data_IF_717769691869
#
_entry.id   IF_717769691869
#
_cell.length_a   1.000
_cell.length_b   1.000
_cell.length_c   1.000
_cell.angle_alpha   90.00
_cell.angle_beta   90.00
_cell.angle_gamma   90.00
#
_symmetry.space_group_name_H-M   'P 1'
#
loop_
_entity.id
_entity.type
_entity.pdbx_description
1 polymer ?
#
# COMPACT_ATOMS: atom_id res chain seq x y z
N UNK A 1 49.01 -33.15 83.29
CA UNK A 1 47.75 -33.24 82.37
C UNK A 1 46.20 -32.45 83.16
N UNK A 2 46.13 -31.12 82.48
CA UNK A 2 44.77 -31.14 82.77
C UNK A 2 44.57 -29.47 81.84
N UNK A 3 43.18 -29.95 81.12
CA UNK A 3 42.72 -29.96 79.61
C UNK A 3 42.37 -27.96 79.36
N UNK A 4 43.13 -27.37 78.24
CA UNK A 4 42.59 -26.25 77.71
C UNK A 4 41.47 -26.51 77.37
N UNK A 5 40.40 -25.29 77.44
CA UNK A 5 39.46 -25.21 76.51
C UNK A 5 39.12 -24.52 75.46
N UNK A 6 39.17 -25.18 74.46
CA UNK A 6 38.25 -24.96 73.34
C UNK A 6 37.21 -24.37 72.61
N UNK A 7 37.04 -22.80 72.56
CA UNK A 7 35.70 -22.53 72.38
C UNK A 7 35.55 -22.42 70.72
N UNK A 8 34.57 -23.30 69.91
CA UNK A 8 34.52 -23.47 68.59
C UNK A 8 33.62 -22.20 68.47
N UNK A 9 33.95 -20.77 67.13
CA UNK A 9 33.36 -20.39 67.10
C UNK A 9 32.37 -20.63 65.76
N UNK A 10 31.61 -20.49 65.21
CA UNK A 10 30.68 -20.89 64.33
C UNK A 10 30.52 -19.75 63.33
N UNK A 11 30.47 -20.55 62.51
CA UNK A 11 30.95 -19.01 61.08
C UNK A 11 28.78 -19.32 60.81
N UNK A 12 28.16 -17.96 60.99
CA UNK A 12 26.70 -17.70 60.87
C UNK A 12 26.75 -17.31 59.06
N UNK A 13 26.93 -18.60 58.31
CA UNK A 13 26.25 -18.42 57.13
C UNK A 13 24.87 -18.14 56.53
N UNK A 14 25.41 -16.72 55.78
CA UNK A 14 23.93 -15.69 56.16
C UNK A 14 23.84 -16.57 54.21
N UNK A 15 22.36 -16.90 54.51
CA UNK A 15 22.24 -17.39 53.37
C UNK A 15 20.77 -16.11 52.82
N UNK A 16 21.87 -15.46 51.65
CA UNK A 16 20.98 -14.40 50.82
C UNK A 16 19.99 -14.95 49.89
N UNK A 17 18.69 -14.59 50.24
CA UNK A 17 17.91 -15.70 49.48
C UNK A 17 17.60 -14.23 48.28
N UNK A 18 18.09 -14.74 46.92
CA UNK A 18 17.96 -13.57 45.55
C UNK A 18 16.41 -14.34 45.41
N UNK A 19 15.60 -13.30 45.83
CA UNK A 19 14.41 -13.67 45.17
C UNK A 19 14.77 -13.28 43.19
N UNK A 20 14.33 -14.06 42.45
CA UNK A 20 13.96 -13.48 41.02
C UNK A 20 13.38 -12.23 40.76
N UNK A 21 13.56 -11.34 40.56
CA UNK A 21 12.29 -10.19 40.43
C UNK A 21 12.08 -10.62 39.23
N UNK A 22 10.94 -11.38 38.90
CA UNK A 22 10.43 -11.40 37.78
C UNK A 22 9.93 -9.70 37.38
N UNK A 23 11.13 -8.99 36.65
CA UNK A 23 10.68 -7.86 36.09
C UNK A 23 9.38 -8.26 34.76
N UNK A 24 7.95 -7.97 35.25
CA UNK A 24 7.14 -7.34 34.21
C UNK A 24 7.42 -6.80 33.52
N UNK A 25 8.44 -6.93 32.25
CA UNK A 25 8.90 -6.06 31.03
C UNK A 25 7.20 -5.44 30.48
N UNK A 26 7.15 -4.13 30.16
CA UNK A 26 6.15 -3.91 29.61
C UNK A 26 6.52 -4.13 28.53
N UNK A 27 5.50 -5.05 28.01
CA UNK A 27 5.14 -4.94 25.94
C UNK A 27 5.42 -4.18 25.84
N UNK A 28 6.76 -3.61 24.85
CA UNK A 28 6.86 -2.10 24.56
C UNK A 28 5.73 -2.34 23.11
N UNK A 29 5.39 -1.28 23.40
CA UNK A 29 4.05 -1.60 22.00
C UNK A 29 4.56 -0.98 20.88
N UNK A 30 5.07 -2.25 20.48
CA UNK A 30 5.34 -2.16 18.81
C UNK A 30 4.65 -1.29 17.72
N UNK A 31 5.54 -0.15 17.62
CA UNK A 31 4.52 0.99 16.61
C UNK A 31 3.72 0.46 15.27
N UNK A 32 2.47 -0.23 15.54
CA UNK A 32 1.44 -0.61 14.25
C UNK A 32 2.40 -0.02 12.93
N UNK A 33 2.79 -0.95 12.24
CA UNK A 33 2.89 -0.49 10.78
C UNK A 33 1.54 -0.12 10.09
N UNK A 34 2.14 1.41 9.49
CA UNK A 34 0.96 1.71 8.17
C UNK A 34 1.49 1.48 7.16
N UNK A 35 0.49 1.06 7.02
CA UNK A 35 0.38 0.47 5.63
C UNK A 35 -0.14 1.60 4.25
N UNK A 36 0.65 1.48 3.13
CA UNK A 36 0.41 2.50 2.08
C UNK A 36 -0.15 2.21 1.43
N UNK A 37 -1.84 2.24 1.00
CA UNK A 37 -2.71 2.44 -0.24
C UNK A 37 -2.94 2.61 -1.04
N UNK A 38 -2.95 2.59 -2.39
CA UNK A 38 -3.73 2.56 -3.20
C UNK A 38 -4.81 2.58 -3.89
N UNK A 39 -5.75 3.47 -3.85
CA UNK A 39 -7.11 3.05 -4.46
C UNK A 39 -7.52 4.17 -6.06
N UNK A 40 -8.24 3.58 -6.68
CA UNK A 40 -8.72 3.68 -7.67
C UNK A 40 -10.03 2.83 -8.37
N UNK A 41 -10.41 3.45 -9.53
CA UNK A 41 -11.42 3.07 -10.49
C UNK A 41 -10.96 2.81 -11.86
N UNK A 42 -11.40 1.35 -12.46
CA UNK A 42 -11.08 1.15 -13.58
C UNK A 42 -12.37 1.45 -14.42
N UNK A 43 -12.61 1.71 -16.07
CA UNK A 43 -13.55 2.15 -16.84
C UNK A 43 -13.32 1.52 -17.81
N UNK A 44 -14.47 1.28 -18.33
CA UNK A 44 -14.62 1.60 -19.85
C UNK A 44 -15.39 2.65 -20.52
N UNK A 45 -14.57 3.47 -20.97
CA UNK A 45 -14.96 4.90 -21.88
C UNK A 45 -15.85 4.74 -23.01
N UNK A 46 -17.06 5.57 -23.10
CA UNK A 46 -17.58 5.26 -24.00
C UNK A 46 -17.16 6.05 -25.60
N UNK A 47 -17.29 5.39 -26.92
CA UNK A 47 -17.01 5.54 -27.94
C UNK A 47 -17.09 6.88 -28.22
N UNK A 48 -18.50 7.52 -28.03
CA UNK A 48 -18.64 8.87 -28.04
C UNK A 48 -17.85 9.90 -27.24
N UNK A 49 -16.82 9.40 -26.04
CA UNK A 49 -15.98 10.47 -25.61
C UNK A 49 -14.28 10.11 -25.71
N UNK A 50 -14.33 8.88 -27.05
CA UNK A 50 -12.84 8.51 -27.48
C UNK A 50 -12.53 10.28 -27.73
N UNK A 51 -11.39 10.32 -27.26
CA UNK A 51 -9.95 11.28 -27.77
C UNK A 51 -10.31 12.35 -26.57
N UNK A 52 -10.85 12.70 -25.56
CA UNK A 52 -11.22 13.20 -24.47
C UNK A 52 -10.96 12.54 -23.12
N UNK A 53 -10.98 13.05 -22.03
CA UNK A 53 -10.90 12.43 -20.57
C UNK A 53 -11.88 12.13 -19.83
N UNK A 54 -13.35 12.44 -20.83
CA UNK A 54 -14.93 12.50 -19.99
C UNK A 54 -15.06 11.07 -19.87
N UNK A 55 -15.74 10.67 -18.48
CA UNK A 55 -16.09 9.21 -18.05
C UNK A 55 -17.52 8.71 -17.60
N UNK A 56 -18.49 10.54 -17.99
CA UNK A 56 -19.56 10.39 -17.14
C UNK A 56 -20.89 8.94 -18.07
N UNK A 57 -20.29 8.19 -19.04
CA UNK A 57 -21.00 7.48 -19.46
C UNK A 57 -19.98 6.10 -19.65
N UNK A 58 -19.21 6.10 -18.90
CA UNK A 58 -18.30 4.82 -18.79
C UNK A 58 -18.68 4.15 -17.92
N UNK A 59 -18.27 2.62 -18.43
CA UNK A 59 -18.88 1.29 -17.52
C UNK A 59 -17.63 0.87 -16.86
N UNK A 60 -18.04 0.51 -15.48
CA UNK A 60 -16.39 -0.08 -14.62
C UNK A 60 -16.16 -1.43 -15.41
N UNK A 61 -15.00 -1.82 -15.16
CA UNK A 61 -14.31 -2.52 -15.58
C UNK A 61 -13.85 -3.79 -14.39
N UNK A 62 -14.74 -4.71 -13.91
CA UNK A 62 -14.15 -5.49 -12.85
C UNK A 62 -12.99 -6.40 -13.45
N UNK A 63 -12.41 -7.02 -12.50
CA UNK A 63 -11.50 -8.07 -13.05
C UNK A 63 -9.98 -7.15 -14.53
N UNK A 64 -10.33 -6.54 -14.20
CA UNK A 64 -9.13 -5.53 -14.96
C UNK A 64 -7.86 -5.77 -14.25
N UNK A 65 -6.91 -5.79 -14.32
CA UNK A 65 -5.32 -5.44 -14.19
C UNK A 65 -4.63 -4.17 -14.42
N UNK A 66 -4.63 -3.41 -12.94
CA UNK A 66 -3.31 -2.13 -13.33
C UNK A 66 -1.55 -2.64 -12.61
N UNK A 67 -1.31 -1.75 -13.08
CA UNK A 67 0.32 -2.01 -11.63
C UNK A 67 0.06 -0.56 -11.23
N UNK A 68 1.09 -0.74 -10.02
CA UNK A 68 1.54 0.66 -9.24
C UNK A 68 3.00 0.38 -9.24
N UNK A 69 3.79 0.74 -9.98
CA UNK A 69 5.15 1.71 -10.18
C UNK A 69 5.34 2.19 -9.35
N UNK A 70 6.78 1.79 -8.39
CA UNK A 70 7.31 3.50 -8.27
C UNK A 70 8.85 3.18 -8.17
N UNK A 71 8.75 4.60 -8.25
CA UNK A 71 10.84 5.05 -8.52
C UNK A 71 11.34 5.37 -7.30
N UNK A 72 12.54 5.07 -7.12
CA UNK A 72 13.35 6.04 -6.13
C UNK A 72 14.00 6.86 -6.73
N UNK A 73 14.68 7.79 -5.82
CA UNK A 73 14.87 9.10 -6.47
C UNK A 73 16.34 9.44 -7.48
N UNK A 74 16.66 7.65 -7.55
CA UNK A 74 17.70 7.76 -8.51
C UNK A 74 16.81 7.12 -10.32
N UNK A 75 15.36 7.11 -9.88
CA UNK A 75 14.21 6.76 -11.03
C UNK A 75 14.40 5.42 -11.27
N UNK A 76 15.09 4.57 -10.28
CA UNK A 76 15.66 2.91 -10.47
C UNK A 76 13.92 2.34 -9.51
N UNK A 77 13.56 1.41 -10.54
CA UNK A 77 12.22 0.49 -9.90
C UNK A 77 12.27 0.05 -8.45
N UNK A 78 11.77 1.29 -7.80
CA UNK A 78 11.56 0.32 -5.94
C UNK A 78 10.42 -0.17 -5.61
N UNK A 79 9.23 -0.63 -6.51
CA UNK A 79 8.53 -1.03 -5.98
C UNK A 79 7.51 -1.46 -7.09
N UNK A 80 7.66 -2.74 -7.82
CA UNK A 80 6.09 -3.00 -8.89
C UNK A 80 5.29 -3.95 -8.25
N UNK A 81 4.02 -4.22 -8.15
CA UNK A 81 2.79 -5.06 -8.50
C UNK A 81 1.44 -4.67 -9.07
N UNK A 82 1.09 -5.56 -9.24
CA UNK A 82 -0.04 -6.01 -10.29
C UNK A 82 -1.49 -6.09 -9.28
N UNK A 83 -2.71 -5.33 -9.37
CA UNK A 83 -3.57 -5.63 -8.46
C UNK A 83 -4.81 -6.06 -9.31
N UNK A 84 -5.48 -6.55 -9.31
CA UNK A 84 -6.99 -6.57 -10.15
C UNK A 84 -8.32 -5.83 -9.12
N UNK A 85 -9.03 -5.19 -10.45
CA UNK A 85 -10.38 -4.51 -9.50
C UNK A 85 -11.18 -5.40 -9.43
N UNK A 86 -12.01 -5.35 -7.95
CA UNK A 86 -13.19 -5.87 -7.83
C UNK A 86 -14.48 -5.30 -7.85
N UNK A 87 -15.47 -5.09 -7.16
CA UNK A 87 -16.50 -4.85 -7.92
C UNK A 87 -16.73 -3.24 -7.93
N UNK A 88 -17.63 -2.53 -9.32
CA UNK A 88 -17.33 -1.47 -9.70
C UNK A 88 -16.16 -1.07 -9.88
N UNK A 89 -15.20 -1.97 -10.47
CA UNK A 89 -13.90 -1.65 -11.06
C UNK A 89 -12.90 -0.99 -9.91
N UNK A 90 -13.65 -1.11 -8.93
CA UNK A 90 -12.38 -0.37 -7.85
C UNK A 90 -11.17 -1.27 -7.68
N UNK A 91 -10.34 -0.82 -7.37
CA UNK A 91 -8.90 -1.69 -6.96
C UNK A 91 -8.59 -1.14 -5.34
N UNK A 92 -8.38 -1.82 -4.59
CA UNK A 92 -7.76 -1.24 -3.11
C UNK A 92 -6.32 -1.76 -2.69
N UNK A 93 -5.04 -1.36 -3.40
CA UNK A 93 -3.97 -1.83 -3.68
C UNK A 93 -3.00 -1.17 -2.15
N UNK A 94 -3.08 -2.79 -1.43
CA UNK A 94 -1.90 -2.78 -0.27
C UNK A 94 -0.51 -2.70 -0.93
N UNK A 95 0.19 -1.66 -0.68
CA UNK A 95 1.38 -1.64 -1.34
C UNK A 95 2.84 -2.02 -0.49
N UNK A 96 2.36 -3.99 -0.61
CA UNK A 96 3.68 -4.54 0.67
C UNK A 96 4.62 -4.79 0.44
N UNK A 97 5.17 -4.20 1.22
CA UNK A 97 7.01 -4.81 0.94
C UNK A 97 7.30 -3.21 0.11
N UNK A 98 6.69 -2.34 0.15
CA UNK A 98 7.22 -0.58 -0.22
C UNK A 98 7.59 -0.47 0.97
N UNK A 99 9.19 0.66 0.69
CA UNK A 99 9.87 1.03 1.53
C UNK A 99 9.69 2.36 1.39
N UNK A 100 9.26 3.59 1.80
CA UNK A 100 9.82 5.08 1.58
C UNK A 100 10.98 4.73 2.17
N UNK A 101 12.17 5.83 1.25
CA UNK A 101 13.08 5.81 2.11
C UNK A 101 13.16 7.22 2.67
N UNK A 102 14.07 8.64 3.36
CA UNK A 102 14.29 9.55 4.00
C UNK A 102 14.25 10.47 2.74
N UNK A 103 14.71 10.05 1.22
CA UNK A 103 14.31 11.38 0.87
C UNK A 103 12.83 12.01 0.49
N UNK A 104 12.29 13.19 0.26
CA UNK A 104 11.20 13.42 0.02
C UNK A 104 10.67 12.86 -1.66
N UNK A 105 11.73 12.59 -2.38
CA UNK A 105 11.19 11.81 -3.91
C UNK A 105 11.31 10.25 -3.87
N UNK A 106 11.05 9.95 -2.47
CA UNK A 106 10.44 8.21 -2.25
C UNK A 106 9.21 8.03 -1.90
N UNK A 107 8.89 9.38 -1.36
CA UNK A 107 6.99 9.61 -0.88
C UNK A 107 6.51 9.17 -2.09
N UNK A 108 5.30 8.58 -1.23
CA UNK A 108 4.43 7.98 -2.41
C UNK A 108 3.98 8.65 -3.62
N UNK A 109 3.76 10.31 -3.07
CA UNK A 109 3.10 11.09 -4.31
C UNK A 109 3.82 11.48 -5.02
N UNK A 110 5.30 11.10 -5.15
CA UNK A 110 6.13 11.38 -5.99
C UNK A 110 6.95 10.19 -6.57
N UNK A 111 7.04 9.30 -6.13
CA UNK A 111 7.74 7.98 -6.14
C UNK A 111 6.77 7.34 -7.32
N UNK A 112 5.10 7.21 -7.12
CA UNK A 112 4.31 6.30 -7.36
C UNK A 112 3.26 6.55 -8.65
N UNK A 113 3.41 5.76 -9.62
CA UNK A 113 2.48 5.75 -10.30
C UNK A 113 1.23 4.50 -10.77
N UNK A 114 0.22 5.16 -11.24
CA UNK A 114 -0.74 3.71 -11.80
C UNK A 114 -0.86 3.79 -13.05
N UNK A 115 -0.49 2.29 -13.33
CA UNK A 115 -0.57 1.97 -15.16
C UNK A 115 -1.84 0.74 -15.53
N UNK A 116 -2.44 1.18 -16.51
CA UNK A 116 -3.21 0.32 -17.11
C UNK A 116 -2.42 -0.91 -17.21
N UNK A 117 -2.47 -2.20 -16.96
CA UNK A 117 -2.75 -3.88 -17.66
C UNK A 117 -3.42 -3.94 -18.97
N UNK A 118 -4.44 -4.53 -18.33
CA UNK A 118 -5.01 -5.29 -19.38
C UNK A 118 -6.64 -5.14 -18.59
N UNK A 119 -7.52 -5.79 -19.74
CA UNK A 119 -8.80 -5.46 -19.57
C UNK A 119 -9.55 -7.11 -20.13
N UNK A 120 -9.81 -7.40 -19.19
CA UNK A 120 -10.84 -9.08 -19.32
C UNK A 120 -12.00 -8.80 -20.43
N UNK A 121 -12.31 -7.68 -20.70
CA UNK A 121 -13.53 -7.61 -21.85
C UNK A 121 -12.74 -7.25 -23.39
N UNK A 122 -12.74 -8.33 -24.18
CA UNK A 122 -12.30 -8.25 -25.42
C UNK A 122 -13.09 -7.25 -26.20
N UNK A 123 -14.11 -6.71 -25.38
CA UNK A 123 -14.96 -5.53 -26.54
C UNK A 123 -14.02 -4.14 -26.03
N UNK A 124 -13.60 -3.97 -25.01
CA UNK A 124 -13.04 -2.71 -24.51
C UNK A 124 -11.54 -3.01 -23.51
N UNK A 125 -10.32 -3.74 -24.37
CA UNK A 125 -9.23 -3.49 -23.78
C UNK A 125 -8.12 -2.75 -24.87
N UNK A 126 -8.08 -1.63 -25.37
CA UNK A 126 -7.25 -0.62 -25.94
C UNK A 126 -6.87 0.33 -24.51
N UNK A 127 -5.84 0.22 -24.32
CA UNK A 127 -5.61 1.19 -23.10
C UNK A 127 -5.39 3.12 -23.74
N UNK A 128 -6.09 3.58 -22.82
CA UNK A 128 -6.40 5.14 -23.03
C UNK A 128 -4.74 5.92 -22.23
N UNK A 129 -4.67 6.66 -22.74
CA UNK A 129 -3.94 7.75 -21.67
C UNK A 129 -5.37 8.72 -20.72
N UNK A 130 -6.88 8.68 -20.44
CA UNK A 130 -7.30 9.26 -20.02
C UNK A 130 -6.78 9.22 -18.12
N UNK A 131 -6.52 10.41 -17.89
CA UNK A 131 -5.81 10.35 -16.59
C UNK A 131 -4.60 9.79 -16.22
N UNK A 132 -4.13 9.96 -17.75
CA UNK A 132 -2.82 9.16 -17.47
C UNK A 132 -2.73 8.05 -17.13
N UNK A 133 -3.85 7.42 -17.28
CA UNK A 133 -4.06 5.37 -17.74
C UNK A 133 -2.06 4.60 -18.30
N UNK A 134 -2.43 5.36 -19.56
CA UNK A 134 -0.92 4.72 -20.22
C UNK A 134 0.60 5.28 -19.41
N UNK A 135 0.61 6.24 -19.28
CA UNK A 135 1.59 7.19 -19.13
C UNK A 135 2.38 6.82 -17.59
N UNK A 136 1.21 6.90 -16.53
CA UNK A 136 1.20 6.53 -14.97
C UNK A 136 0.28 7.36 -14.30
N UNK A 137 -1.01 7.45 -14.01
CA UNK A 137 -1.39 8.33 -13.40
C UNK A 137 -0.69 8.27 -11.68
N UNK A 138 -0.44 10.18 -11.36
CA UNK A 138 0.14 10.55 -10.46
C UNK A 138 -1.06 9.87 -9.35
N UNK A 139 -0.27 10.02 -7.77
CA UNK A 139 -1.15 9.35 -6.88
C UNK A 139 -1.38 10.99 -6.34
N UNK A 140 -2.79 11.22 -5.41
CA UNK A 140 -3.32 12.55 -5.01
C UNK A 140 -3.38 11.72 -3.70
N UNK A 141 -3.46 12.34 -2.47
CA UNK A 141 -3.79 12.65 -0.83
C UNK A 141 -5.13 13.10 -0.50
N UNK A 142 -6.09 12.50 -0.22
CA UNK A 142 -7.42 12.99 -0.15
C UNK A 142 -7.57 13.00 1.18
N UNK A 143 -6.70 13.10 2.53
CA UNK A 143 -6.65 12.70 3.80
C UNK A 143 -7.08 11.64 4.16
N UNK A 144 -7.59 10.93 3.73
CA UNK A 144 -8.00 9.24 3.64
C UNK A 144 -6.75 8.09 4.63
N UNK A 145 -8.00 8.05 5.72
CA UNK A 145 -7.20 6.69 6.60
C UNK A 145 -7.88 5.99 7.31
N UNK A 146 -7.60 4.78 7.19
CA UNK A 146 -8.28 3.92 7.47
C UNK A 146 -7.87 2.92 9.31
N UNK A 147 -8.40 3.74 10.05
CA UNK A 147 -7.96 2.63 11.50
C UNK A 147 -8.82 1.54 12.16
N UNK A 148 -8.12 0.83 12.34
CA UNK A 148 -8.83 -0.33 13.16
C UNK A 148 -8.07 -0.89 13.98
N UNK A 149 -8.86 -1.79 14.69
CA UNK A 149 -7.53 -2.14 16.14
C UNK A 149 -6.49 -3.19 15.94
N UNK A 150 -6.42 -3.65 14.66
CA UNK A 150 -5.11 -3.77 14.44
C UNK A 150 -4.19 -3.40 12.94
N UNK A 151 -5.26 -2.40 12.32
CA UNK A 151 -4.54 -2.42 10.87
C UNK A 151 -4.76 -0.72 11.10
N UNK A 152 -3.70 -0.11 10.06
CA UNK A 152 -3.74 1.42 9.65
C UNK A 152 -3.01 1.19 8.47
N UNK A 153 -3.64 2.49 7.78
CA UNK A 153 -3.11 2.92 6.21
C UNK A 153 -3.67 4.03 5.88
N UNK A 154 -2.63 4.89 5.39
CA UNK A 154 -2.67 6.06 4.42
C UNK A 154 -3.06 5.66 3.12
N UNK A 155 -4.16 6.02 2.51
CA UNK A 155 -4.69 6.13 1.67
C UNK A 155 -4.44 6.95 0.46
N UNK A 156 -4.11 6.74 -0.56
CA UNK A 156 -3.87 7.61 -1.79
C UNK A 156 -4.85 7.37 -2.91
N UNK A 157 -5.11 8.20 -3.72
CA UNK A 157 -6.03 8.04 -4.66
C UNK A 157 -5.23 8.55 -6.69
N UNK A 158 -6.12 7.29 -7.09
CA UNK A 158 -4.95 7.36 -8.53
C UNK A 158 -6.28 7.19 -9.31
N UNK A 159 -6.19 7.84 -10.56
CA UNK A 159 -6.87 7.92 -11.65
C UNK A 159 -8.83 8.79 -11.10
N UNK A 160 -9.26 8.63 -11.93
CA UNK A 160 -10.24 6.56 -12.22
C UNK A 160 -9.43 6.58 -13.42
N UNK A 161 -9.13 6.06 -13.97
CA UNK A 161 -8.33 5.43 -15.20
C UNK A 161 -9.34 4.71 -16.77
N UNK A 162 -9.14 4.40 -17.50
CA UNK A 162 -10.06 3.72 -18.57
C UNK A 162 -9.49 3.24 -19.30
N UNK A 163 -9.92 2.06 -20.25
CA UNK A 163 -9.93 1.46 -21.39
C UNK A 163 -10.76 1.73 -22.08
N UNK A 164 -10.76 1.56 -23.47
CA UNK A 164 -11.43 1.67 -24.88
C UNK A 164 -11.79 0.60 -25.25
N UNK A 165 -13.12 0.82 -26.45
CA UNK A 165 -13.35 0.04 -27.56
C UNK A 165 -12.60 -0.07 -28.55
N UNK A 166 -12.08 -1.08 -29.53
CA UNK A 166 -11.04 -1.44 -30.36
C UNK A 166 -11.99 -0.37 -31.96
N UNK A 167 -12.87 -0.53 -32.12
CA UNK A 167 -14.12 0.17 -32.81
C UNK A 167 -15.34 1.20 -32.26
N UNK A 168 -15.01 2.42 -32.76
CA UNK A 168 -15.98 3.14 -32.37
C UNK A 168 -16.26 4.16 -33.87
N UNK A 169 -17.43 3.44 -34.16
CA UNK A 169 -18.73 4.23 -34.96
C UNK A 169 -18.23 6.11 -34.85
N UNK A 170 -17.23 6.61 -35.68
CA UNK A 170 -17.21 8.51 -35.91
C UNK A 170 -18.80 8.97 -35.43
N UNK A 171 -18.86 9.96 -34.71
CA UNK A 171 -20.18 10.22 -35.07
C UNK A 171 -20.24 11.25 -36.52
N UNK A 172 -21.54 10.82 -37.29
CA UNK A 172 -22.05 11.74 -38.28
C UNK A 172 -22.16 12.95 -38.15
N UNK A 173 -21.08 13.62 -38.44
CA UNK A 173 -21.30 15.18 -38.20
C UNK A 173 -23.38 15.46 -38.76
N UNK A 174 -23.48 16.49 -37.81
CA UNK A 174 -25.00 16.69 -38.21
C UNK A 174 -24.94 18.48 -39.54
#
# INVERSE_FOLDING_TARGET
MAGIHFLAAIPLLILSSVLPSAALEPALLQPKPIEVVVEGTVFCQSCNDYGTWNLNKAKPIESAIVGVICKDHRNRVSFYKTFTTGKYGYFYAVLRGFRSSQSFLDHPLHACKVRLVSSPLSSCNLLTNVNYGLYGAPLRYENKRLVRSNYEAVIYAAGPLAFRPAKCVPKAEP
#
